data_IF_446701330628
#
_entry.id   IF_446701330628
#
_cell.length_a   1.000
_cell.length_b   1.000
_cell.length_c   1.000
_cell.angle_alpha   90.00
_cell.angle_beta   90.00
_cell.angle_gamma   90.00
#
_symmetry.space_group_name_H-M   'P 1'
#
loop_
_entity.id
_entity.type
_entity.pdbx_description
1 polymer ?
#
# COMPACT_ATOMS: atom_id res chain seq x y z
N UNK A 1 14.10 21.90 -35.55
CA UNK A 1 14.23 20.98 -34.99
C UNK A 1 15.30 20.94 -33.99
N UNK A 2 14.94 22.08 -32.74
CA UNK A 2 15.53 22.39 -31.48
C UNK A 2 16.39 20.54 -31.08
N UNK A 3 17.37 20.41 -31.75
CA UNK A 3 18.01 19.25 -31.57
C UNK A 3 18.45 19.53 -29.80
N UNK A 4 17.99 18.36 -29.12
CA UNK A 4 18.39 18.25 -27.08
C UNK A 4 19.61 18.13 -27.12
N UNK A 5 19.71 18.89 -26.08
CA UNK A 5 21.27 19.11 -25.49
C UNK A 5 21.86 17.51 -25.11
N UNK A 6 23.16 17.58 -25.49
CA UNK A 6 23.63 16.40 -24.78
C UNK A 6 24.80 16.58 -23.95
N UNK A 7 24.89 15.65 -23.24
CA UNK A 7 26.02 15.35 -22.20
C UNK A 7 27.41 15.73 -22.73
N UNK A 8 27.56 15.86 -24.31
CA UNK A 8 28.80 15.96 -25.08
C UNK A 8 28.80 17.81 -25.12
N UNK A 9 27.60 18.59 -25.39
CA UNK A 9 27.30 19.85 -25.16
C UNK A 9 27.56 20.48 -23.70
N UNK A 10 27.24 20.13 -22.76
CA UNK A 10 27.72 20.68 -21.27
C UNK A 10 29.06 20.47 -21.29
N UNK A 11 29.52 19.37 -21.55
CA UNK A 11 30.93 19.29 -21.48
C UNK A 11 31.87 20.23 -22.28
N UNK A 12 31.39 20.62 -23.64
CA UNK A 12 31.79 21.49 -24.41
C UNK A 12 31.92 23.15 -23.73
N UNK A 13 30.97 23.41 -23.26
CA UNK A 13 30.11 24.93 -22.68
C UNK A 13 30.82 25.05 -21.33
N UNK A 14 31.14 23.81 -20.88
CA UNK A 14 31.56 24.19 -19.54
C UNK A 14 32.95 23.79 -19.40
N UNK A 15 33.87 23.38 -20.69
CA UNK A 15 34.99 23.78 -20.86
C UNK A 15 35.64 22.37 -20.17
N UNK A 16 35.08 20.81 -19.41
CA UNK A 16 35.58 20.01 -19.07
C UNK A 16 35.39 18.66 -19.81
N UNK A 17 35.41 17.55 -19.23
CA UNK A 17 35.70 16.38 -20.06
C UNK A 17 34.33 15.59 -19.66
N UNK A 18 33.50 14.97 -20.82
CA UNK A 18 32.54 14.28 -20.37
C UNK A 18 32.51 13.31 -18.82
N UNK A 19 33.84 12.64 -18.66
CA UNK A 19 33.84 12.31 -17.49
C UNK A 19 33.65 13.22 -16.08
N UNK A 20 33.81 14.07 -16.26
CA UNK A 20 33.59 15.28 -15.03
C UNK A 20 31.98 15.78 -15.34
N UNK A 21 31.64 15.78 -16.27
CA UNK A 21 30.57 16.45 -15.90
C UNK A 21 29.49 14.72 -15.44
N UNK A 22 29.61 14.18 -15.83
CA UNK A 22 28.96 12.88 -15.33
C UNK A 22 29.17 12.44 -14.38
N UNK A 23 30.40 13.41 -13.55
CA UNK A 23 30.20 12.75 -11.80
C UNK A 23 29.68 13.68 -11.21
N UNK A 24 29.71 15.06 -11.74
CA UNK A 24 29.01 16.16 -11.29
C UNK A 24 27.33 15.61 -11.27
N UNK A 25 26.99 15.22 -11.87
CA UNK A 25 25.72 14.97 -12.19
C UNK A 25 24.83 13.66 -11.25
N UNK A 26 26.27 12.70 -11.10
CA UNK A 26 26.32 11.78 -10.30
C UNK A 26 26.26 11.78 -8.71
N UNK A 27 26.84 13.28 -8.64
CA UNK A 27 27.01 13.51 -6.79
C UNK A 27 28.43 13.35 -6.42
N UNK A 28 29.30 13.18 -7.72
CA UNK A 28 30.55 12.44 -6.50
C UNK A 28 31.78 13.63 -6.28
N UNK A 29 32.15 13.26 -5.15
CA UNK A 29 32.38 14.37 -4.22
C UNK A 29 34.12 14.74 -4.49
N UNK A 30 34.28 14.19 -5.22
CA UNK A 30 35.84 14.17 -6.07
C UNK A 30 36.02 15.56 -7.15
N UNK A 31 35.12 16.24 -7.13
CA UNK A 31 35.14 17.58 -8.37
C UNK A 31 34.89 18.51 -7.39
N UNK A 32 35.95 19.45 -7.47
CA UNK A 32 36.08 20.79 -6.88
C UNK A 32 35.01 21.78 -6.92
N UNK A 33 34.55 22.88 -6.16
CA UNK A 33 33.47 23.07 -5.93
C UNK A 33 33.20 24.11 -7.21
N UNK A 34 33.79 25.11 -7.40
CA UNK A 34 34.09 26.06 -8.74
C UNK A 34 33.83 25.83 -10.17
N UNK A 35 34.25 24.16 -10.12
CA UNK A 35 34.02 23.14 -11.55
C UNK A 35 32.35 22.49 -11.37
N UNK A 36 31.85 22.44 -10.24
CA UNK A 36 30.43 21.79 -9.87
C UNK A 36 29.59 22.94 -10.38
N UNK A 37 30.25 23.96 -9.53
CA UNK A 37 29.20 25.54 -9.94
C UNK A 37 28.63 25.97 -11.66
N UNK A 38 29.89 26.04 -11.56
CA UNK A 38 30.05 26.35 -13.42
C UNK A 38 29.39 24.87 -14.44
N UNK A 39 29.35 23.77 -14.11
CA UNK A 39 28.61 22.77 -14.86
C UNK A 39 27.24 22.86 -14.56
N UNK A 40 26.70 22.89 -12.97
CA UNK A 40 25.53 22.84 -12.97
C UNK A 40 24.33 24.01 -13.69
N UNK A 41 25.56 25.44 -13.85
CA UNK A 41 25.03 27.00 -14.46
C UNK A 41 25.05 26.76 -16.01
N UNK A 42 25.80 25.78 -16.94
CA UNK A 42 25.06 24.99 -18.17
C UNK A 42 24.52 24.27 -18.32
N UNK A 43 23.94 23.12 -17.21
CA UNK A 43 23.03 22.38 -16.76
C UNK A 43 21.43 23.26 -17.28
N UNK A 44 21.64 23.99 -16.44
CA UNK A 44 19.97 24.78 -16.46
C UNK A 44 20.09 25.83 -17.48
N UNK A 45 21.45 26.43 -17.65
CA UNK A 45 21.11 27.43 -19.20
C UNK A 45 20.68 26.79 -20.56
N UNK A 46 21.16 25.29 -20.32
CA UNK A 46 21.02 24.56 -21.95
C UNK A 46 19.68 23.55 -21.69
N UNK A 47 18.70 23.46 -20.23
CA UNK A 47 17.76 22.42 -20.04
C UNK A 47 18.09 21.40 -19.92
N UNK A 48 19.64 21.00 -20.12
CA UNK A 48 20.17 19.59 -20.22
C UNK A 48 19.25 18.76 -19.20
N UNK A 49 19.13 17.53 -19.72
CA UNK A 49 18.41 16.47 -18.57
C UNK A 49 19.21 14.80 -18.82
N UNK A 50 19.99 14.80 -18.16
CA UNK A 50 20.53 13.26 -18.35
C UNK A 50 19.36 12.11 -18.67
N UNK A 51 20.20 11.95 -19.63
CA UNK A 51 19.24 10.50 -20.35
C UNK A 51 19.66 9.49 -19.85
N UNK A 52 18.19 9.03 -19.05
CA UNK A 52 18.09 7.38 -17.98
C UNK A 52 18.76 6.38 -19.10
N UNK A 53 18.90 6.49 -20.17
CA UNK A 53 18.71 5.28 -20.99
C UNK A 53 20.42 5.47 -21.30
N UNK A 54 21.24 5.99 -21.04
CA UNK A 54 22.12 6.05 -21.00
C UNK A 54 22.98 6.41 -19.87
N UNK A 55 22.41 6.59 -18.54
CA UNK A 55 22.75 5.99 -17.45
C UNK A 55 22.83 4.82 -17.00
N UNK A 56 21.60 4.35 -17.80
CA UNK A 56 21.40 2.60 -17.72
C UNK A 56 22.38 1.77 -17.99
N UNK A 57 23.40 2.65 -19.32
CA UNK A 57 24.29 1.93 -19.61
C UNK A 57 24.76 1.55 -19.06
N UNK A 58 25.33 2.74 -18.41
CA UNK A 58 26.82 2.83 -17.58
C UNK A 58 26.60 1.83 -16.33
N UNK A 59 25.30 1.73 -15.77
CA UNK A 59 24.85 1.35 -14.37
C UNK A 59 24.63 -0.40 -14.38
N UNK A 60 24.42 -0.97 -15.48
CA UNK A 60 23.63 -2.36 -15.87
C UNK A 60 21.99 -1.81 -14.95
N UNK A 61 21.37 -0.73 -15.10
CA UNK A 61 20.14 -0.72 -14.07
C UNK A 61 19.49 0.27 -15.48
N UNK A 62 17.85 -0.22 -14.85
CA UNK A 62 16.45 0.52 -16.00
C UNK A 62 16.27 1.79 -15.19
N UNK A 63 16.50 1.40 -13.84
CA UNK A 63 16.12 2.89 -13.04
C UNK A 63 14.51 2.46 -13.16
N UNK A 64 13.84 1.07 -13.14
CA UNK A 64 12.25 0.94 -13.03
C UNK A 64 12.47 -0.06 -12.03
N UNK A 65 11.22 0.50 -10.80
CA UNK A 65 10.87 -0.50 -10.12
C UNK A 65 9.28 -0.75 -10.86
N UNK A 66 8.69 -2.08 -10.25
CA UNK A 66 7.63 -2.67 -10.52
C UNK A 66 6.61 -2.38 -9.50
N UNK A 67 5.27 -2.54 -9.56
CA UNK A 67 4.25 -2.81 -8.68
C UNK A 67 3.74 -3.50 -9.05
N UNK A 68 3.39 -4.63 -8.47
CA UNK A 68 2.21 -6.01 -8.63
C UNK A 68 1.31 -6.61 -8.02
N UNK A 69 0.09 -6.10 -8.16
CA UNK A 69 -1.13 -5.83 -7.00
C UNK A 69 -2.44 -6.75 -8.12
N UNK A 70 -2.80 -7.09 -7.63
CA UNK A 70 -4.81 -7.91 -7.31
C UNK A 70 -5.58 -7.63 -6.50
N UNK A 71 -6.00 -5.88 -6.65
CA UNK A 71 -7.06 -5.03 -5.79
C UNK A 71 -7.76 -4.09 -6.39
N UNK A 72 -8.93 -4.38 -5.99
CA UNK A 72 -10.07 -3.46 -6.74
C UNK A 72 -10.26 -1.96 -6.06
N UNK A 73 -9.74 -2.16 -4.94
CA UNK A 73 -9.78 -0.52 -4.16
C UNK A 73 -8.68 0.34 -4.92
N UNK A 74 -9.23 1.26 -5.67
CA UNK A 74 -8.40 2.41 -6.39
C UNK A 74 -7.70 3.37 -5.54
N UNK A 75 -7.98 3.55 -4.24
CA UNK A 75 -7.50 4.55 -3.22
C UNK A 75 -6.75 4.18 -2.17
N UNK A 76 -7.06 2.76 -2.02
CA UNK A 76 -6.05 1.73 -1.44
C UNK A 76 -4.68 2.31 -2.90
N UNK A 77 -4.88 1.88 -3.93
CA UNK A 77 -3.62 1.85 -4.58
C UNK A 77 -3.00 3.13 -5.17
N UNK A 78 -3.90 4.33 -5.07
CA UNK A 78 -3.82 5.72 -5.57
C UNK A 78 -2.48 5.79 -3.87
N UNK A 79 -2.98 5.42 -3.01
CA UNK A 79 -1.93 5.73 -1.60
C UNK A 79 -0.65 5.19 -1.81
N UNK A 80 -0.87 3.97 -2.24
CA UNK A 80 0.46 2.71 -2.94
C UNK A 80 1.47 3.78 -3.90
N UNK A 81 0.70 4.51 -4.48
CA UNK A 81 1.78 4.63 -5.71
C UNK A 81 2.43 6.16 -5.38
N UNK A 82 1.78 6.87 -4.48
CA UNK A 82 2.55 7.91 -3.92
C UNK A 82 3.12 7.98 -2.83
N UNK A 83 3.03 7.07 -2.17
CA UNK A 83 3.94 6.65 -1.17
C UNK A 83 5.41 6.16 -2.26
N UNK A 84 5.49 5.31 -3.04
CA UNK A 84 6.37 4.87 -3.97
C UNK A 84 7.30 6.09 -4.95
N UNK A 85 6.03 6.80 -5.29
CA UNK A 85 6.82 7.44 -6.31
C UNK A 85 7.56 9.06 -4.97
N UNK A 86 7.29 8.96 -4.13
CA UNK A 86 7.91 10.29 -3.27
C UNK A 86 8.86 9.57 -2.93
N UNK A 87 9.27 8.33 -3.04
CA UNK A 87 10.94 8.32 -2.62
C UNK A 87 11.61 7.96 -4.17
N UNK A 88 10.70 7.16 -5.13
CA UNK A 88 11.39 7.23 -6.48
C UNK A 88 12.08 8.77 -7.23
N UNK A 89 11.26 9.90 -6.67
CA UNK A 89 11.57 10.65 -7.80
C UNK A 89 12.33 11.50 -7.44
N UNK A 90 12.60 11.13 -5.59
CA UNK A 90 14.31 11.43 -5.08
C UNK A 90 15.63 10.48 -5.39
N UNK A 91 14.83 9.80 -6.22
CA UNK A 91 15.95 8.81 -6.26
C UNK A 91 16.42 8.28 -7.77
N UNK A 92 15.82 8.86 -8.14
CA UNK A 92 15.71 8.95 -9.97
C UNK A 92 15.23 7.88 -10.45
N UNK A 93 14.35 7.08 -9.68
CA UNK A 93 13.63 5.90 -10.53
C UNK A 93 12.21 6.43 -10.88
N UNK A 94 11.39 5.25 -11.83
CA UNK A 94 10.15 5.19 -11.89
C UNK A 94 9.42 3.92 -11.70
N UNK A 95 8.06 4.38 -11.77
CA UNK A 95 7.21 3.37 -11.18
C UNK A 95 6.64 2.48 -12.54
N UNK A 96 7.10 1.44 -12.37
CA UNK A 96 5.60 0.64 -13.69
C UNK A 96 4.86 -0.21 -12.77
N UNK A 97 3.50 0.01 -13.31
CA UNK A 97 2.33 -0.87 -12.67
C UNK A 97 1.95 -2.05 -13.22
N UNK A 98 1.16 -3.38 -12.42
CA UNK A 98 1.42 -4.49 -13.23
C UNK A 98 -0.26 -5.22 -12.01
N UNK A 99 -0.74 -4.85 -12.93
CA UNK A 99 -2.32 -5.72 -12.42
C UNK A 99 -2.59 -6.91 -12.73
N UNK A 100 -2.14 -8.22 -12.04
CA UNK A 100 -2.65 -9.22 -12.37
C UNK A 100 -3.77 -9.68 -11.88
N UNK A 101 -4.08 -10.78 -11.92
CA UNK A 101 -5.47 -12.06 -11.25
C UNK A 101 -4.79 -12.95 -10.31
N UNK A 102 -4.59 -13.25 -9.66
CA UNK A 102 -4.46 -13.83 -8.22
C UNK A 102 -4.71 -15.06 -8.18
N UNK A 103 -3.97 -15.94 -8.45
CA UNK A 103 -4.48 -17.27 -8.30
C UNK A 103 -4.81 -17.88 -9.52
N UNK A 104 -4.92 -16.94 -10.69
CA UNK A 104 -5.29 -17.60 -12.26
C UNK A 104 -3.86 -18.77 -12.53
N UNK A 105 -4.58 -19.43 -13.78
CA UNK A 105 -3.32 -20.35 -14.19
C UNK A 105 -2.48 -19.29 -15.02
N UNK A 106 -1.05 -19.51 -14.28
CA UNK A 106 0.19 -18.97 -14.74
C UNK A 106 0.17 -17.67 -14.20
N UNK A 107 -0.47 -16.51 -13.40
CA UNK A 107 -0.16 -15.63 -12.70
C UNK A 107 1.53 -15.71 -12.66
N UNK A 108 2.03 -16.10 -11.69
CA UNK A 108 3.55 -16.30 -11.45
C UNK A 108 4.23 -15.93 -12.66
N UNK A 109 4.19 -17.02 -13.75
CA UNK A 109 5.10 -16.33 -14.94
C UNK A 109 4.86 -15.65 -15.88
N UNK A 110 3.68 -14.89 -15.55
CA UNK A 110 2.88 -13.24 -15.61
C UNK A 110 3.88 -12.29 -15.18
N UNK A 111 3.50 -12.71 -14.02
CA UNK A 111 4.29 -11.29 -12.93
C UNK A 111 5.68 -11.55 -13.74
N UNK A 112 6.42 -12.74 -13.65
CA UNK A 112 8.18 -12.63 -13.96
C UNK A 112 8.90 -12.27 -15.31
N UNK A 113 7.56 -12.76 -16.35
CA UNK A 113 7.73 -12.16 -17.71
C UNK A 113 7.02 -10.33 -17.58
N UNK A 114 6.11 -10.16 -16.83
CA UNK A 114 6.59 -8.40 -16.67
C UNK A 114 7.92 -7.99 -16.30
N UNK A 115 8.51 -8.59 -15.17
CA UNK A 115 9.65 -8.18 -14.88
C UNK A 115 10.88 -7.79 -16.00
N UNK A 116 10.80 -9.40 -16.82
CA UNK A 116 11.75 -9.43 -17.50
C UNK A 116 11.57 -8.47 -19.20
N UNK A 117 10.21 -8.37 -19.59
CA UNK A 117 9.62 -7.74 -20.47
C UNK A 117 10.21 -5.81 -20.60
N UNK A 118 10.43 -5.65 -19.61
CA UNK A 118 10.36 -4.42 -18.90
C UNK A 118 11.13 -3.65 -18.14
N UNK A 119 12.29 -4.79 -18.19
CA UNK A 119 13.60 -4.63 -17.76
C UNK A 119 13.75 -4.26 -16.20
N UNK A 120 13.06 -4.22 -15.27
CA UNK A 120 12.79 -3.95 -13.85
C UNK A 120 13.76 -4.43 -13.26
N UNK A 121 14.05 -3.26 -12.50
CA UNK A 121 15.75 -3.75 -11.20
C UNK A 121 14.69 -4.22 -9.74
N UNK A 122 13.55 -4.02 -9.46
CA UNK A 122 13.27 -4.89 -8.47
C UNK A 122 12.06 -4.58 -8.56
N UNK A 123 10.92 -5.14 -7.49
CA UNK A 123 9.67 -5.31 -7.02
C UNK A 123 8.77 -4.64 -6.08
N UNK A 124 8.04 -4.35 -6.20
CA UNK A 124 6.99 -4.21 -4.90
C UNK A 124 5.08 -5.13 -5.10
N UNK A 125 5.25 -5.89 -4.09
CA UNK A 125 4.20 -7.04 -4.09
C UNK A 125 3.11 -6.34 -3.25
N UNK A 126 2.29 -6.04 -4.05
CA UNK A 126 0.75 -5.82 -2.46
C UNK A 126 0.04 -6.98 -2.24
N UNK A 127 -0.73 -7.31 -1.43
CA UNK A 127 -1.87 -7.61 -0.82
C UNK A 127 -2.93 -7.86 -2.01
N UNK A 128 -3.70 -9.15 -2.40
CA UNK A 128 -3.32 -10.33 -2.03
C UNK A 128 -1.77 -11.17 -2.45
N UNK A 129 -1.41 -10.81 -3.47
CA UNK A 129 -0.66 -11.05 -4.19
C UNK A 129 0.60 -11.69 -3.70
N UNK A 130 1.21 -10.39 -2.63
CA UNK A 130 2.35 -10.62 -1.65
C UNK A 130 2.26 -11.58 -0.60
N UNK A 131 0.98 -12.53 -0.34
CA UNK A 131 0.72 -13.50 0.15
C UNK A 131 1.33 -15.01 -0.62
N UNK A 132 1.89 -14.91 -1.74
CA UNK A 132 2.13 -15.81 -2.41
C UNK A 132 3.07 -16.64 -2.27
N UNK A 133 3.65 -17.71 -1.60
CA UNK A 133 5.08 -18.41 -1.35
C UNK A 133 5.83 -18.70 -2.46
N UNK A 134 4.94 -18.72 -3.54
CA UNK A 134 5.57 -19.16 -5.05
C UNK A 134 6.25 -18.43 -5.83
N UNK A 135 5.51 -17.10 -5.69
CA UNK A 135 5.74 -15.98 -6.48
C UNK A 135 7.30 -15.38 -5.60
N UNK A 136 7.02 -15.18 -4.16
CA UNK A 136 8.63 -15.24 -3.81
C UNK A 136 9.73 -15.87 -3.99
N UNK A 137 9.38 -17.29 -3.85
CA UNK A 137 10.39 -18.24 -4.19
C UNK A 137 10.77 -18.19 -5.61
N UNK A 138 10.04 -17.95 -6.13
CA UNK A 138 10.11 -17.82 -7.69
C UNK A 138 11.48 -16.61 -8.32
N UNK A 139 10.61 -15.24 -7.53
CA UNK A 139 11.69 -14.24 -7.48
C UNK A 139 13.18 -14.47 -7.30
N UNK A 140 13.25 -15.38 -6.04
CA UNK A 140 14.54 -15.30 -4.98
C UNK A 140 15.23 -16.06 -5.79
N UNK A 141 14.76 -17.38 -6.74
CA UNK A 141 15.77 -18.44 -6.95
C UNK A 141 16.20 -17.63 -8.24
N UNK A 142 15.36 -16.19 -8.91
CA UNK A 142 15.96 -16.00 -10.28
C UNK A 142 16.38 -14.91 -10.07
N UNK A 143 16.91 -14.32 -8.45
CA UNK A 143 17.65 -12.94 -8.11
C UNK A 143 17.30 -11.65 -8.11
N UNK A 144 15.62 -11.80 -8.69
CA UNK A 144 15.15 -10.42 -8.34
C UNK A 144 14.79 -10.00 -7.48
N UNK A 145 14.97 -8.49 -7.15
CA UNK A 145 14.77 -8.21 -5.96
C UNK A 145 13.61 -7.94 -5.72
N UNK A 146 12.75 -8.07 -4.76
CA UNK A 146 11.38 -8.02 -3.85
C UNK A 146 11.31 -7.70 -2.75
N UNK A 147 10.29 -6.44 -2.62
CA UNK A 147 9.45 -6.60 -1.06
C UNK A 147 7.93 -6.71 -0.93
N UNK A 148 7.51 -7.42 0.25
CA UNK A 148 6.52 -7.26 0.17
C UNK A 148 5.62 -6.36 1.48
N UNK A 149 4.29 -6.05 0.96
CA UNK A 149 3.69 -5.52 1.77
C UNK A 149 2.30 -6.20 1.98
N UNK A 150 2.63 -6.91 3.21
CA UNK A 150 1.73 -7.88 4.40
C UNK A 150 1.27 -7.48 5.57
N UNK A 151 0.55 -7.93 6.05
CA UNK A 151 -0.31 -8.02 7.38
C UNK A 151 -0.03 -8.93 8.38
N UNK A 152 1.23 -9.98 7.81
CA UNK A 152 1.50 -11.03 8.36
C UNK A 152 3.04 -10.89 8.52
N UNK A 153 4.35 -11.83 8.87
CA UNK A 153 5.49 -12.01 8.83
C UNK A 153 5.37 -13.06 7.89
N UNK A 154 5.34 -13.11 6.46
CA UNK A 154 5.78 -14.06 6.02
C UNK A 154 7.01 -14.17 4.73
N UNK A 155 8.07 -13.20 5.63
CA UNK A 155 10.00 -13.18 4.65
C UNK A 155 10.72 -12.26 5.50
N UNK A 156 11.67 -12.10 5.26
CA UNK A 156 12.95 -11.46 6.34
C UNK A 156 12.61 -10.73 5.92
N UNK A 157 12.25 -9.57 7.23
CA UNK A 157 12.22 -8.32 7.79
C UNK A 157 12.98 -7.62 6.61
N UNK A 158 14.38 -7.50 5.79
CA UNK A 158 14.28 -6.65 4.65
C UNK A 158 13.65 -7.02 3.48
N UNK A 159 13.11 -8.32 3.59
CA UNK A 159 11.98 -8.40 2.02
C UNK A 159 10.33 -7.95 2.28
N UNK A 160 10.37 -7.56 3.42
CA UNK A 160 8.54 -7.11 3.89
C UNK A 160 8.45 -5.81 4.84
N UNK A 161 7.46 -5.74 4.50
CA UNK A 161 6.71 -4.27 5.44
C UNK A 161 4.87 -5.00 5.53
N UNK A 162 5.08 -5.06 7.15
CA UNK A 162 4.03 -5.78 8.01
C UNK A 162 3.42 -4.39 8.45
N UNK A 163 1.55 -4.95 8.35
CA UNK A 163 1.06 -3.98 9.05
C UNK A 163 0.27 -4.74 10.08
N UNK A 164 0.37 -4.17 11.12
CA UNK A 164 -0.16 -4.63 12.55
C UNK A 164 -1.57 -4.80 12.72
N UNK A 165 -2.22 -5.23 11.91
CA UNK A 165 -3.54 -5.15 11.46
C UNK A 165 -4.48 -5.73 12.73
N UNK A 166 -4.07 -6.31 13.29
CA UNK A 166 -4.78 -7.71 14.57
C UNK A 166 -4.72 -6.40 15.62
N UNK A 167 -3.84 -6.04 16.44
CA UNK A 167 -3.93 -5.51 17.14
C UNK A 167 -4.48 -3.69 17.66
N UNK A 168 -4.37 -3.13 15.90
CA UNK A 168 -5.27 -2.46 15.54
C UNK A 168 -6.99 -2.82 15.48
N UNK A 169 -7.76 -3.81 15.36
CA UNK A 169 -8.90 -4.55 15.56
C UNK A 169 -9.19 -4.71 16.82
N UNK A 170 -8.16 -5.26 17.64
CA UNK A 170 -7.92 -5.68 19.17
C UNK A 170 -8.56 -4.07 19.68
N UNK A 171 -7.63 -2.91 19.35
CA UNK A 171 -8.52 -1.49 19.81
C UNK A 171 -9.63 -0.79 19.33
N UNK A 172 -10.13 -1.05 17.92
CA UNK A 172 -11.44 -0.76 17.58
C UNK A 172 -12.56 -1.49 18.09
N UNK A 173 -12.41 -2.97 18.72
CA UNK A 173 -13.26 -4.12 19.30
C UNK A 173 -13.27 -3.49 21.08
N UNK A 174 -11.99 -3.10 21.70
CA UNK A 174 -11.81 -2.58 22.78
C UNK A 174 -13.05 -1.30 22.88
N UNK A 175 -12.77 -0.49 21.80
CA UNK A 175 -13.60 0.91 21.66
C UNK A 175 -15.31 0.44 21.53
N UNK A 176 -15.81 -0.14 20.42
CA UNK A 176 -16.73 -0.07 20.50
C UNK A 176 -17.47 -1.10 21.92
N UNK A 177 -16.71 -1.65 22.62
CA UNK A 177 -17.41 -2.29 23.77
C UNK A 177 -16.95 -1.38 24.97
N UNK A 178 -16.51 -0.36 25.00
CA UNK A 178 -16.53 0.51 25.67
C UNK A 178 -17.89 1.48 25.83
N UNK A 179 -18.27 1.78 24.66
CA UNK A 179 -19.53 2.78 23.65
C UNK A 179 -20.55 1.69 24.34
N UNK A 180 -20.38 0.63 25.16
CA UNK A 180 -21.58 -0.60 25.19
C UNK A 180 -22.22 -1.51 24.35
N UNK A 181 -21.03 -1.21 23.17
CA UNK A 181 -21.81 -2.31 22.08
C UNK A 181 -21.46 -3.78 21.94
N UNK A 182 -22.42 -4.67 22.19
CA UNK A 182 -22.68 -6.11 21.94
C UNK A 182 -23.72 -6.95 21.28
N UNK A 183 -24.13 -5.73 20.39
CA UNK A 183 -25.24 -6.85 19.43
C UNK A 183 -24.24 -6.68 17.91
N UNK A 184 -23.58 -6.94 17.60
CA UNK A 184 -22.24 -6.97 16.64
C UNK A 184 -22.53 -7.43 15.07
N UNK A 185 -22.36 -7.21 14.46
CA UNK A 185 -22.15 -7.76 13.06
C UNK A 185 -20.69 -7.62 12.52
N UNK A 186 -20.58 -8.60 11.75
CA UNK A 186 -19.24 -8.64 10.95
C UNK A 186 -19.11 -8.36 9.74
N UNK A 187 -18.60 -7.91 8.90
CA UNK A 187 -18.34 -8.31 7.25
C UNK A 187 -16.96 -8.25 6.89
N UNK A 188 -16.56 -9.64 6.96
CA UNK A 188 -14.99 -9.65 6.85
C UNK A 188 -15.01 -9.91 4.95
N UNK A 189 -13.79 -9.81 4.81
CA UNK A 189 -13.06 -10.09 3.49
C UNK A 189 -12.63 -11.40 2.92
N UNK A 190 -12.52 -11.50 2.35
CA UNK A 190 -12.07 -12.96 1.70
C UNK A 190 -11.40 -13.95 2.64
N UNK A 191 -11.72 -14.81 3.53
CA UNK A 191 -10.61 -15.76 4.60
C UNK A 191 -9.93 -16.23 3.56
N UNK A 192 -9.53 -16.29 2.39
CA UNK A 192 -8.31 -17.01 1.63
C UNK A 192 -7.44 -15.87 2.04
N UNK A 193 -7.43 -14.91 2.59
CA UNK A 193 -6.09 -13.95 2.46
C UNK A 193 -5.92 -13.59 3.92
N UNK A 194 -4.44 -13.84 4.44
CA UNK A 194 -4.30 -13.51 5.73
C UNK A 194 -4.52 -12.17 6.09
N UNK A 195 -4.61 -10.82 5.56
CA UNK A 195 -5.05 -9.84 5.93
C UNK A 195 -6.47 -9.75 6.75
N UNK A 196 -7.28 -10.65 5.64
CA UNK A 196 -8.68 -10.79 6.43
C UNK A 196 -8.93 -11.58 6.99
N UNK A 197 -7.97 -12.48 7.59
CA UNK A 197 -8.29 -13.40 8.97
C UNK A 197 -7.27 -12.34 9.74
N UNK A 198 -6.34 -12.06 9.92
CA UNK A 198 -5.66 -11.60 10.68
C UNK A 198 -7.18 -10.37 11.32
N UNK A 199 -7.30 -9.33 10.71
CA UNK A 199 -8.47 -8.56 11.20
C UNK A 199 -9.97 -8.93 11.97
N UNK A 200 -10.13 -10.22 10.95
CA UNK A 200 -11.14 -10.49 11.69
C UNK A 200 -11.18 -11.30 13.12
N UNK A 201 -9.78 -12.34 13.34
CA UNK A 201 -9.08 -13.02 14.22
C UNK A 201 -9.00 -12.05 15.38
N UNK A 202 -8.12 -10.51 15.04
CA UNK A 202 -7.97 -10.13 16.15
C UNK A 202 -9.03 -8.99 16.76
N UNK A 203 -10.30 -8.84 16.24
CA UNK A 203 -11.49 -8.23 16.25
C UNK A 203 -12.12 -9.08 16.99
N UNK A 204 -12.57 -10.56 16.84
CA UNK A 204 -13.40 -11.79 17.44
C UNK A 204 -12.77 -11.98 18.57
N UNK A 205 -11.50 -12.51 18.63
CA UNK A 205 -10.51 -12.62 19.78
C UNK A 205 -10.58 -11.84 20.81
N UNK A 206 -10.53 -10.01 20.56
CA UNK A 206 -10.88 -9.42 21.46
C UNK A 206 -12.17 -9.47 22.11
N UNK A 207 -13.37 -9.51 21.00
CA UNK A 207 -14.67 -9.26 21.65
C UNK A 207 -14.83 -10.39 22.80
N UNK A 208 -14.45 -11.56 22.54
CA UNK A 208 -14.68 -12.64 23.07
C UNK A 208 -14.10 -12.55 24.88
N UNK A 209 -12.57 -12.15 24.70
CA UNK A 209 -12.51 -11.72 25.97
C UNK A 209 -12.65 -10.52 26.27
N UNK A 210 -13.39 -9.98 25.90
CA UNK A 210 -14.69 -8.95 26.80
C UNK A 210 -15.87 -9.43 26.89
N UNK A 211 -15.90 -10.84 27.10
CA UNK A 211 -17.39 -11.26 27.22
C UNK A 211 -18.34 -10.94 25.84
N UNK A 212 -18.25 -10.59 24.94
CA UNK A 212 -19.26 -10.50 23.87
C UNK A 212 -19.16 -11.41 22.81
N UNK A 213 -19.92 -12.10 22.37
CA UNK A 213 -19.58 -13.89 21.99
C UNK A 213 -20.40 -12.74 20.75
N UNK A 214 -20.09 -13.27 19.19
CA UNK A 214 -20.58 -12.70 17.96
C UNK A 214 -20.62 -14.34 17.47
N UNK A 215 -22.20 -14.50 17.35
CA UNK A 215 -22.35 -15.91 16.92
C UNK A 215 -22.24 -15.61 15.06
N UNK A 216 -21.68 -16.55 14.53
CA UNK A 216 -21.35 -17.60 13.29
C UNK A 216 -22.30 -16.81 12.25
N UNK A 217 -23.80 -16.61 12.32
CA UNK A 217 -24.65 -16.56 11.61
C UNK A 217 -24.64 -14.22 11.42
N UNK A 218 -23.60 -13.90 12.39
CA UNK A 218 -23.37 -12.42 12.44
C UNK A 218 -22.21 -12.05 11.83
N UNK A 219 -21.20 -13.29 11.30
CA UNK A 219 -20.13 -12.92 10.65
C UNK A 219 -20.32 -12.94 9.00
N UNK A 220 -20.60 -12.14 8.29
CA UNK A 220 -20.82 -12.64 6.66
C UNK A 220 -19.09 -12.07 6.05
N UNK A 221 -18.85 -13.14 4.98
CA UNK A 221 -17.63 -12.96 4.34
C UNK A 221 -17.93 -12.06 3.13
N UNK A 222 -17.41 -10.56 2.76
CA UNK A 222 -17.38 -9.93 1.61
C UNK A 222 -16.16 -9.94 1.02
N UNK A 223 -16.50 -9.33 -0.46
CA UNK A 223 -15.19 -9.24 -1.41
C UNK A 223 -14.48 -7.77 -1.82
N UNK A 224 -14.57 -7.51 -0.21
CA UNK A 224 -14.12 -5.70 -0.22
C UNK A 224 -14.30 -4.95 -1.31
N UNK A 225 -15.06 -4.97 -1.90
CA UNK A 225 -15.92 -3.67 -2.71
C UNK A 225 -17.24 -3.26 -2.11
N UNK A 226 -17.71 -2.26 -2.22
CA UNK A 226 -18.88 -1.30 -1.97
C UNK A 226 -20.28 -2.22 -2.29
N UNK A 227 -20.18 -2.99 -3.53
CA UNK A 227 -21.45 -4.20 -3.24
C UNK A 227 -21.33 -5.04 -3.09
N UNK A 228 -20.43 -5.90 -2.53
CA UNK A 228 -20.15 -6.74 -1.57
C UNK A 228 -21.21 -6.19 -0.24
N UNK A 229 -20.05 -5.13 0.00
CA UNK A 229 -20.82 -4.01 1.62
C UNK A 229 -22.50 -4.47 1.26
N UNK A 230 -22.85 -3.91 0.40
CA UNK A 230 -24.10 -3.58 0.51
C UNK A 230 -25.26 -4.96 0.59
N UNK A 231 -24.83 -5.83 -0.09
CA UNK A 231 -25.17 -7.41 0.07
C UNK A 231 -25.48 -7.83 1.27
N UNK A 232 -23.84 -7.97 1.75
CA UNK A 232 -23.77 -8.47 3.46
C UNK A 232 -24.53 -7.53 4.45
N UNK A 233 -24.40 -6.15 4.51
CA UNK A 233 -25.11 -5.40 4.95
C UNK A 233 -26.93 -5.85 4.92
N UNK A 234 -27.40 -6.16 3.73
CA UNK A 234 -28.77 -6.58 3.65
C UNK A 234 -29.06 -8.06 4.58
N UNK A 235 -28.11 -8.79 4.82
CA UNK A 235 -28.07 -10.04 5.24
C UNK A 235 -28.23 -9.65 6.91
N UNK A 236 -27.29 -8.95 7.13
CA UNK A 236 -27.20 -8.64 8.63
C UNK A 236 -28.37 -7.78 9.24
N UNK A 237 -29.05 -7.03 8.49
CA UNK A 237 -29.92 -5.86 8.98
C UNK A 237 -30.89 -6.35 9.05
N UNK A 238 -31.45 -7.34 8.34
CA UNK A 238 -32.72 -8.20 8.24
C UNK A 238 -32.93 -9.77 9.58
N UNK A 239 -31.84 -9.62 9.99
CA UNK A 239 -31.62 -10.54 10.88
C UNK A 239 -32.95 -9.65 12.23
N UNK A 240 -33.24 -11.07 12.83
CA UNK A 240 -33.99 -10.59 14.44
C UNK A 240 -33.02 -11.23 15.78
N UNK A 241 -32.69 -10.58 16.65
CA UNK A 241 -32.85 -9.31 16.58
C UNK A 241 -31.81 -8.52 16.21
N UNK A 242 -32.39 -7.23 15.45
CA UNK A 242 -30.95 -6.43 14.37
C UNK A 242 -29.88 -6.21 15.04
N UNK A 243 -28.72 -6.55 14.40
CA UNK A 243 -27.33 -6.09 14.90
C UNK A 243 -27.69 -4.65 15.46
N UNK A 244 -26.45 -3.83 16.29
CA UNK A 244 -26.81 -2.53 17.04
C UNK A 244 -25.58 -1.59 16.38
N UNK A 245 -24.55 -2.43 15.78
CA UNK A 245 -23.24 -2.03 15.27
C UNK A 245 -22.60 -3.29 14.40
N UNK A 246 -21.97 -2.78 13.33
CA UNK A 246 -21.39 -3.35 12.24
C UNK A 246 -19.92 -2.73 11.82
N UNK A 247 -19.04 -3.74 12.03
CA UNK A 247 -17.71 -3.67 11.87
C UNK A 247 -17.21 -4.20 10.10
N UNK A 248 -17.27 -3.55 8.86
CA UNK A 248 -17.08 -3.63 7.89
C UNK A 248 -15.30 -3.69 7.30
N UNK A 249 -14.40 -5.01 7.32
CA UNK A 249 -13.59 -5.27 6.92
C UNK A 249 -12.24 -4.15 6.09
N UNK A 250 -13.04 -3.57 5.03
CA UNK A 250 -12.35 -1.81 4.61
C UNK A 250 -13.90 -0.91 4.90
N UNK A 251 -13.03 0.43 4.24
CA UNK A 251 -14.33 1.83 4.36
C UNK A 251 -14.93 1.37 3.23
N UNK A 252 -14.44 0.67 1.92
CA UNK A 252 -15.73 0.19 0.56
C UNK A 252 -16.82 -0.39 1.50
N UNK A 253 -16.92 -1.46 1.67
CA UNK A 253 -17.84 -2.19 2.32
C UNK A 253 -18.55 -1.42 3.70
N UNK A 254 -18.00 -0.70 4.72
CA UNK A 254 -18.56 0.07 5.55
C UNK A 254 -19.36 1.14 4.80
N UNK A 255 -19.06 1.93 3.79
CA UNK A 255 -19.92 2.90 2.85
C UNK A 255 -21.23 2.30 2.18
N UNK A 256 -20.57 0.98 1.61
CA UNK A 256 -21.96 -0.38 1.34
C UNK A 256 -22.93 0.09 2.29
N UNK A 257 -22.37 -0.23 3.85
CA UNK A 257 -23.52 -0.41 5.10
C UNK A 257 -24.46 0.68 5.40
N UNK A 258 -24.07 1.82 4.85
CA UNK A 258 -24.51 3.31 5.33
C UNK A 258 -25.04 3.33 4.50
N UNK A 259 -25.11 2.88 2.91
CA UNK A 259 -26.46 3.19 1.71
C UNK A 259 -27.49 2.38 2.13
N UNK A 260 -27.00 0.92 3.21
CA UNK A 260 -28.59 0.39 2.80
C UNK A 260 -29.27 0.60 4.16
N UNK A 261 -28.07 0.97 4.94
CA UNK A 261 -29.16 1.93 6.56
C UNK A 261 -29.97 2.80 6.07
N UNK A 262 -29.29 3.72 5.05
CA UNK A 262 -30.18 4.37 4.90
C UNK A 262 -31.25 4.39 3.65
N UNK A 263 -31.10 3.23 2.99
CA UNK A 263 -32.52 2.85 2.46
C UNK A 263 -33.40 2.22 2.94
N UNK A 264 -33.06 1.28 4.09
CA UNK A 264 -33.73 1.23 4.87
C UNK A 264 -34.29 2.06 5.82
N UNK A 265 -34.10 2.80 6.14
CA UNK A 265 -34.49 4.02 7.42
C UNK A 265 -34.05 3.90 8.38
N UNK A 266 -32.74 3.52 8.49
CA UNK A 266 -31.66 3.08 9.92
C UNK A 266 -31.11 4.42 9.54
N UNK A 267 -31.17 4.83 11.14
CA UNK A 267 -30.60 6.26 11.24
C UNK A 267 -28.99 5.72 11.64
N UNK A 268 -27.54 6.35 11.12
CA UNK A 268 -26.42 5.87 11.54
C UNK A 268 -26.23 7.18 12.51
N UNK A 269 -25.43 7.33 13.23
CA UNK A 269 -24.83 6.41 14.57
C UNK A 269 -26.31 5.82 15.21
N UNK A 270 -27.33 6.45 15.28
CA UNK A 270 -28.14 6.52 16.67
C UNK A 270 -28.99 5.39 16.45
N UNK A 271 -29.23 4.32 15.23
CA UNK A 271 -29.86 3.38 15.42
C UNK A 271 -29.00 2.23 14.94
N UNK A 272 -27.55 2.58 14.06
CA UNK A 272 -26.78 1.08 14.02
C UNK A 272 -25.47 2.14 14.12
N UNK A 273 -24.68 1.79 14.58
CA UNK A 273 -22.91 1.96 14.81
C UNK A 273 -21.80 1.36 13.34
N UNK A 274 -21.71 2.30 12.66
CA UNK A 274 -20.60 1.29 11.70
C UNK A 274 -19.43 1.69 11.97
N UNK A 275 -18.22 0.98 11.51
CA UNK A 275 -16.61 0.81 11.22
C UNK A 275 -16.46 0.08 10.65
N UNK A 276 -15.34 1.32 9.89
CA UNK A 276 -14.50 0.67 8.54
C UNK A 276 -12.82 0.25 8.99
N UNK A 277 -12.34 -0.07 7.97
CA UNK A 277 -10.98 -0.44 8.29
C UNK A 277 -10.05 0.50 6.86
N UNK A 278 -8.99 0.90 6.59
CA UNK A 278 -8.13 1.66 6.00
C UNK A 278 -7.94 3.15 5.53
N UNK A 279 -9.20 3.53 6.31
CA UNK A 279 -8.51 5.01 6.16
C UNK A 279 -8.56 6.11 5.31
N UNK A 280 -8.98 5.42 4.32
CA UNK A 280 -9.12 6.08 2.78
C UNK A 280 -9.81 7.41 2.79
N UNK A 281 -9.60 8.06 1.26
CA UNK A 281 -10.12 9.12 1.23
C UNK A 281 -12.18 9.36 1.26
N UNK A 282 -12.54 7.91 1.01
CA UNK A 282 -14.32 7.53 1.56
C UNK A 282 -14.82 8.04 2.68
N UNK A 283 -14.19 7.66 3.56
CA UNK A 283 -14.08 7.28 4.62
C UNK A 283 -14.58 8.71 5.97
N UNK A 284 -13.63 9.64 5.34
CA UNK A 284 -14.39 11.17 5.72
C UNK A 284 -15.50 12.46 4.95
N UNK A 285 -15.74 11.39 3.51
CA UNK A 285 -16.36 12.32 2.49
C UNK A 285 -18.19 11.75 2.49
N UNK A 286 -18.23 10.46 3.31
CA UNK A 286 -19.42 9.61 3.46
C UNK A 286 -19.90 9.94 4.70
N UNK A 287 -21.31 10.54 4.31
CA UNK A 287 -22.26 11.11 6.26
C UNK A 287 -23.35 9.68 6.22
N UNK A 288 -22.92 9.65 8.06
CA UNK A 288 -21.91 10.01 8.49
C UNK A 288 -20.51 10.07 8.52
N UNK A 289 -19.21 10.77 9.14
CA UNK A 289 -17.93 10.60 8.69
C UNK A 289 -17.49 8.88 9.39
N UNK A 290 -17.02 8.09 8.07
CA UNK A 290 -16.77 6.67 9.22
C UNK A 290 -15.97 6.86 10.45
N UNK A 291 -15.72 6.32 11.24
CA UNK A 291 -14.99 6.26 12.42
C UNK A 291 -14.42 4.33 11.56
N UNK A 292 -13.35 4.50 11.76
CA UNK A 292 -12.15 3.59 11.20
C UNK A 292 -10.90 3.27 11.43
N UNK A 293 -10.10 2.81 10.97
CA UNK A 293 -8.53 2.01 11.42
C UNK A 293 -7.69 2.88 10.30
N UNK A 294 -7.01 3.75 10.41
CA UNK A 294 -5.97 4.04 9.68
C UNK A 294 -4.87 3.35 9.49
N UNK A 295 -4.60 2.85 8.42
CA UNK A 295 -3.38 1.97 7.95
C UNK A 295 -2.35 3.21 6.97
N UNK A 296 -1.28 3.49 7.56
CA UNK A 296 -0.65 4.26 6.75
C UNK A 296 0.16 3.98 5.80
N UNK A 297 -0.67 3.70 4.43
CA UNK A 297 -0.20 2.68 3.67
C UNK A 297 0.70 3.75 2.06
N UNK A 298 0.76 5.13 2.26
CA UNK A 298 1.40 5.75 1.45
C UNK A 298 2.94 5.94 2.58
N UNK A 299 2.84 5.65 4.14
CA UNK A 299 4.19 5.59 4.66
C UNK A 299 4.99 4.07 4.09
N UNK A 300 4.00 2.96 4.66
CA UNK A 300 4.17 1.27 4.67
C UNK A 300 5.05 1.14 3.06
N UNK A 301 4.45 2.15 2.14
CA UNK A 301 4.81 1.82 0.66
C UNK A 301 6.13 2.91 0.17
N UNK A 302 6.16 4.27 1.07
CA UNK A 302 7.82 4.58 0.77
C UNK A 302 8.61 3.71 1.68
N UNK A 303 8.36 3.26 2.59
CA UNK A 303 9.43 2.53 3.87
C UNK A 303 9.98 0.90 2.32
N UNK A 304 8.72 0.42 1.62
CA UNK A 304 9.17 -0.51 0.91
C UNK A 304 9.79 0.23 -0.83
N UNK A 305 9.72 0.96 -1.04
CA UNK A 305 10.41 1.99 -1.86
C UNK A 305 11.72 1.60 -1.45
N UNK A 306 12.34 2.40 -0.43
CA UNK A 306 13.36 2.53 0.48
C UNK A 306 14.08 1.21 0.55
N UNK A 307 13.48 0.16 0.59
CA UNK A 307 14.19 -1.12 1.04
C UNK A 307 14.42 -1.42 -0.80
N UNK A 308 13.51 -1.32 -1.55
CA UNK A 308 14.15 -2.46 -2.56
C UNK A 308 15.26 -1.58 -3.32
N UNK A 309 14.97 -0.14 -3.31
CA UNK A 309 16.18 0.48 -4.31
C UNK A 309 17.10 0.23 -3.16
N UNK A 310 17.45 -0.13 -1.83
CA UNK A 310 18.72 -0.30 -1.21
C UNK A 310 19.20 -1.71 -1.62
N UNK A 311 18.29 -2.78 -2.30
CA UNK A 311 18.86 -4.03 -2.67
C UNK A 311 19.17 -3.94 -3.51
N UNK A 312 18.63 -3.00 -4.67
CA UNK A 312 19.22 -2.80 -6.16
C UNK A 312 20.86 -2.09 -6.14
N UNK A 313 20.93 -1.11 -5.42
CA UNK A 313 21.85 -0.54 -5.08
C UNK A 313 23.15 -1.27 -4.23
N UNK A 314 22.98 -2.21 -3.66
CA UNK A 314 23.60 -3.22 -2.59
C UNK A 314 24.13 -2.35 -1.36
N UNK A 315 23.28 -1.70 -0.89
CA UNK A 315 23.46 -0.43 0.15
C UNK A 315 22.64 -1.76 1.33
N UNK A 316 23.13 -1.17 2.51
CA UNK A 316 22.53 -1.80 3.90
C UNK A 316 21.08 -0.87 3.72
N UNK A 317 19.95 -2.08 4.26
CA UNK A 317 19.11 -1.17 4.60
C UNK A 317 19.45 -0.59 5.92
N UNK A 318 19.03 0.65 6.64
CA UNK A 318 19.16 1.25 7.50
C UNK A 318 18.29 0.41 8.87
N UNK A 319 18.98 0.14 9.56
CA UNK A 319 18.67 -0.87 11.06
C UNK A 319 17.41 0.12 11.90
N UNK A 320 17.15 1.29 11.45
CA UNK A 320 16.40 2.49 11.81
C UNK A 320 15.13 2.07 10.93
N UNK A 321 15.24 1.72 9.92
CA UNK A 321 14.32 1.53 9.22
C UNK A 321 12.75 0.21 9.78
N UNK A 322 12.04 0.68 9.78
CA UNK A 322 11.02 -0.45 10.92
C UNK A 322 10.60 -0.97 9.79
N UNK A 323 10.23 -2.40 9.65
CA UNK A 323 9.39 -3.21 9.05
C UNK A 323 8.03 -3.79 9.70
N UNK A 324 7.24 -3.55 10.89
CA UNK A 324 6.72 -3.16 11.15
C UNK A 324 5.90 -1.81 11.56
N UNK A 325 4.33 -1.55 11.21
CA UNK A 325 3.76 0.04 10.85
C UNK A 325 2.58 -0.48 11.49
N UNK A 326 2.08 0.45 12.56
CA UNK A 326 0.84 0.31 13.82
C UNK A 326 -0.17 1.13 13.00
N UNK A 327 -1.08 0.60 12.33
CA UNK A 327 -2.58 1.30 12.17
C UNK A 327 -2.78 1.86 13.06
N UNK A 328 -3.64 3.05 13.25
CA UNK A 328 -4.40 3.42 14.47
C UNK A 328 -5.68 4.00 14.22
N UNK A 329 -6.97 4.21 15.35
CA UNK A 329 -8.28 4.46 15.59
C UNK A 329 -8.43 5.81 15.38
N UNK A 330 -9.33 5.99 14.05
CA UNK A 330 -10.25 7.41 13.84
C UNK A 330 -11.15 7.60 13.97
N UNK A 331 -11.69 8.00 15.00
CA UNK A 331 -13.09 8.26 15.67
C UNK A 331 -13.77 9.42 15.21
N UNK A 332 -14.78 9.32 14.59
CA UNK A 332 -15.49 10.34 13.70
C UNK A 332 -17.39 9.81 14.10
N UNK A 333 -17.89 10.30 12.91
CA UNK A 333 -19.45 10.53 13.59
C UNK A 333 -20.45 9.22 13.51
N UNK A 334 -19.67 7.95 13.02
CA UNK A 334 -20.49 6.70 12.58
C UNK A 334 -20.74 5.94 13.43
N UNK A 335 -20.30 6.44 15.09
CA UNK A 335 -20.16 5.29 16.22
C UNK A 335 -20.86 6.21 17.24
N UNK A 336 -21.23 5.62 17.93
CA UNK A 336 -21.98 6.02 19.56
C UNK A 336 -21.91 5.43 20.40
N UNK A 337 -22.59 6.12 21.63
CA UNK A 337 -22.70 5.50 22.77
C UNK A 337 -23.75 4.84 22.85
N UNK A 338 -23.99 3.42 23.38
CA UNK A 338 -25.26 3.03 23.55
C UNK A 338 -25.90 2.88 25.32
#
# INVERSE_FOLDING_TARGET
>A
MNKRPTINDVAALAGVSKRTVSRVINGATNVGKATRERIEAVIQETGFAPDKQARGLSTSRSYLIGLIYDNPDALYIDQVQRGVLSVCSQKGYELVVHPCRYNSEGFVEDCINFVRRSNIDGVIILPPVSESKILADTLQEKNINYVRMASVDLDDHQNIVVSDDRAALSDLARYMVSLGHKDIGIISGPQQYYSSKERLEGFIETLNGLGVDVPENRVIEGRNSFESGIECARQLLIQTPRVKAIFANNDEMAAGVLKVAHEMGITVPDQLSVAGFDDNLLAARVIPALTTVQRPVGDMAAIAARKIIAHIEGSEVSETETYLVKPHLIIRDSIKKV
#
